data_IF_919518091168
#
_entry.id   IF_919518091168
#
_cell.length_a   1.000
_cell.length_b   1.000
_cell.length_c   1.000
_cell.angle_alpha   90.00
_cell.angle_beta   90.00
_cell.angle_gamma   90.00
#
_symmetry.space_group_name_H-M   'P 1'
#
loop_
_entity.id
_entity.type
_entity.pdbx_description
1 polymer ?
#
# COMPACT_ATOMS: atom_id res chain seq x y z
N UNK A 1 57.74 -7.83 -78.02
CA UNK A 1 56.13 -7.76 -78.43
C UNK A 1 55.39 -8.79 -76.79
N UNK A 2 54.54 -8.62 -76.50
CA UNK A 2 53.26 -9.05 -75.97
C UNK A 2 53.77 -9.30 -74.44
N UNK A 3 53.33 -8.19 -73.10
CA UNK A 3 53.11 -8.22 -71.99
C UNK A 3 53.15 -9.70 -71.37
N UNK A 4 53.24 -9.41 -69.59
CA UNK A 4 53.09 -10.20 -68.29
C UNK A 4 51.76 -9.91 -67.85
N UNK A 5 51.44 -11.42 -67.54
CA UNK A 5 50.05 -11.50 -67.14
C UNK A 5 50.30 -12.78 -65.63
N UNK A 6 51.03 -12.32 -64.53
CA UNK A 6 50.47 -13.58 -63.44
C UNK A 6 50.08 -12.80 -62.16
N UNK A 7 48.87 -12.76 -62.14
CA UNK A 7 47.95 -12.88 -60.62
C UNK A 7 48.32 -13.47 -59.66
N UNK A 8 48.99 -12.75 -58.58
CA UNK A 8 48.93 -13.00 -57.00
C UNK A 8 47.51 -12.94 -56.30
N UNK A 9 47.23 -14.06 -55.95
CA UNK A 9 45.92 -14.58 -55.05
C UNK A 9 46.63 -13.94 -53.52
N UNK A 10 46.24 -12.75 -53.26
CA UNK A 10 45.99 -13.04 -51.99
C UNK A 10 44.98 -13.43 -50.73
N UNK A 11 45.65 -13.93 -49.55
CA UNK A 11 44.28 -14.51 -48.50
C UNK A 11 43.90 -13.86 -47.44
N UNK A 12 42.95 -13.53 -47.73
CA UNK A 12 41.94 -12.56 -46.59
C UNK A 12 42.05 -13.80 -45.76
N UNK A 13 42.78 -13.07 -44.37
CA UNK A 13 42.71 -13.69 -43.30
C UNK A 13 41.00 -12.94 -41.83
N UNK A 14 40.03 -13.87 -41.94
CA UNK A 14 38.87 -13.72 -41.61
C UNK A 14 39.08 -13.70 -40.02
N UNK A 15 39.22 -12.65 -39.21
CA UNK A 15 39.35 -13.14 -37.86
C UNK A 15 37.62 -12.75 -37.68
N UNK A 16 37.32 -14.48 -37.18
CA UNK A 16 35.93 -14.03 -36.55
C UNK A 16 36.12 -13.49 -35.00
N UNK A 17 35.42 -12.46 -34.03
CA UNK A 17 35.65 -12.11 -33.11
C UNK A 17 34.13 -12.44 -32.48
N UNK A 18 34.47 -13.17 -31.77
CA UNK A 18 33.29 -14.04 -30.84
C UNK A 18 32.88 -13.01 -29.99
N UNK A 19 31.82 -12.03 -30.03
CA UNK A 19 31.50 -11.26 -28.73
C UNK A 19 30.51 -12.24 -27.99
N UNK A 20 30.91 -12.31 -26.68
CA UNK A 20 30.29 -13.01 -26.16
C UNK A 20 29.09 -12.35 -25.63
N UNK A 21 27.93 -12.50 -26.02
CA UNK A 21 26.67 -11.67 -25.19
C UNK A 21 26.82 -12.44 -23.81
N UNK A 22 26.78 -12.28 -22.79
CA UNK A 22 26.40 -12.62 -21.62
C UNK A 22 24.88 -12.41 -21.47
N UNK A 23 23.89 -12.77 -21.93
CA UNK A 23 22.56 -12.48 -21.51
C UNK A 23 22.45 -12.65 -20.10
N UNK A 24 22.98 -12.18 -18.94
CA UNK A 24 22.58 -12.21 -17.89
C UNK A 24 20.60 -12.39 -17.86
N UNK A 25 20.66 -13.62 -17.69
CA UNK A 25 18.97 -13.97 -17.64
C UNK A 25 18.76 -13.69 -16.50
N UNK A 26 17.89 -12.49 -15.75
CA UNK A 26 17.50 -12.15 -14.83
C UNK A 26 16.57 -13.14 -14.29
N UNK A 27 16.81 -14.37 -13.28
CA UNK A 27 15.83 -15.02 -12.37
C UNK A 27 14.71 -14.06 -12.09
N UNK A 28 13.88 -14.10 -13.31
CA UNK A 28 12.16 -13.18 -12.30
C UNK A 28 11.86 -13.85 -10.97
N UNK A 29 11.69 -13.80 -10.16
CA UNK A 29 10.99 -14.62 -8.89
C UNK A 29 9.99 -14.76 -9.57
N UNK A 30 9.62 -16.52 -9.23
CA UNK A 30 8.40 -16.56 -9.18
C UNK A 30 7.22 -16.57 -8.58
N UNK A 31 6.08 -15.71 -8.92
CA UNK A 31 5.06 -15.47 -8.15
C UNK A 31 4.38 -16.82 -7.78
N UNK A 32 3.53 -17.02 -6.58
CA UNK A 32 2.94 -17.86 -6.34
C UNK A 32 1.65 -17.15 -5.72
N UNK A 33 0.26 -17.86 -6.01
CA UNK A 33 -0.75 -17.65 -5.59
C UNK A 33 -1.18 -17.82 -4.71
N UNK A 34 -1.42 -17.18 -3.59
CA UNK A 34 -1.86 -17.77 -1.82
C UNK A 34 -3.20 -18.03 -1.82
N UNK A 35 -3.78 -16.92 -2.44
CA UNK A 35 -5.94 -17.10 -2.35
C UNK A 35 -5.93 -16.71 -3.41
N UNK A 36 -7.38 -16.87 -4.26
CA UNK A 36 -7.92 -15.94 -5.48
C UNK A 36 -9.52 -16.18 -4.84
N UNK A 37 -10.00 -15.01 -5.12
CA UNK A 37 -11.58 -14.66 -4.76
C UNK A 37 -12.46 -14.20 -6.37
N UNK A 38 -13.57 -14.85 -6.26
CA UNK A 38 -14.03 -14.99 -7.31
C UNK A 38 -14.91 -13.40 -7.19
N UNK A 39 -15.60 -12.87 -6.36
CA UNK A 39 -16.66 -12.28 -5.98
C UNK A 39 -15.85 -10.93 -4.79
N UNK A 40 -15.27 -11.63 -3.90
CA UNK A 40 -15.12 -10.57 -2.81
C UNK A 40 -13.51 -9.51 -3.12
N UNK A 41 -13.22 -8.33 -2.99
CA UNK A 41 -12.20 -8.46 -3.52
C UNK A 41 -10.87 -7.64 -2.29
N UNK A 42 -10.04 -8.40 -1.84
CA UNK A 42 -9.02 -8.21 -1.49
C UNK A 42 -8.63 -6.40 -1.03
N UNK A 43 -8.32 -6.06 0.20
CA UNK A 43 -7.93 -4.71 0.18
C UNK A 43 -6.46 -4.72 0.91
N UNK A 44 -5.97 -4.80 1.87
CA UNK A 44 -4.75 -4.81 2.46
C UNK A 44 -4.67 -5.95 3.46
N UNK A 45 -3.21 -6.49 3.29
CA UNK A 45 -2.59 -7.52 3.48
C UNK A 45 -1.88 -7.69 5.01
N UNK A 46 -1.81 -8.21 5.88
CA UNK A 46 -0.91 -8.78 7.21
C UNK A 46 -0.41 -10.07 7.08
N UNK A 47 0.82 -9.93 7.64
CA UNK A 47 1.39 -11.42 7.93
C UNK A 47 1.95 -11.29 9.38
N UNK A 48 1.64 -12.34 10.12
CA UNK A 48 2.43 -12.73 11.30
C UNK A 48 3.60 -13.42 11.53
N UNK A 49 4.48 -13.08 12.55
CA UNK A 49 5.85 -13.89 12.28
C UNK A 49 5.74 -15.67 12.31
N UNK A 50 4.99 -16.00 12.61
CA UNK A 50 4.24 -17.20 12.34
C UNK A 50 3.62 -17.85 11.39
N UNK A 51 3.77 -16.76 10.71
CA UNK A 51 3.04 -17.09 9.11
C UNK A 51 1.84 -17.06 9.07
N UNK A 52 0.99 -16.67 10.02
CA UNK A 52 -0.87 -16.23 9.40
C UNK A 52 -1.06 -15.11 8.84
N UNK A 53 -2.00 -15.51 7.88
CA UNK A 53 -2.03 -14.26 6.90
C UNK A 53 -3.53 -14.14 7.10
N UNK A 54 -3.64 -12.21 7.12
CA UNK A 54 -4.83 -11.85 7.74
C UNK A 54 -4.72 -10.63 6.65
N UNK A 55 -6.00 -10.68 6.16
CA UNK A 55 -6.94 -9.77 5.27
C UNK A 55 -7.84 -8.99 5.27
N UNK A 56 -8.15 -7.50 4.73
CA UNK A 56 -9.08 -7.23 4.73
C UNK A 56 -10.13 -6.96 3.27
N UNK A 57 -11.27 -7.05 3.59
CA UNK A 57 -11.98 -6.98 2.53
C UNK A 57 -12.70 -5.59 1.99
N UNK A 58 -12.49 -5.27 0.76
CA UNK A 58 -12.79 -3.51 0.77
C UNK A 58 -13.72 -3.15 -0.30
N UNK A 59 -14.74 -4.29 -0.42
CA UNK A 59 -16.30 -3.72 -0.88
C UNK A 59 -17.33 -4.85 -0.20
N UNK A 60 -18.07 -3.94 0.67
CA UNK A 60 -18.37 -4.18 1.73
C UNK A 60 -20.22 -4.66 1.56
N UNK A 61 -20.42 -4.44 0.25
CA UNK A 61 -21.30 -4.76 -0.45
C UNK A 61 -21.47 -6.13 -0.85
N UNK A 62 -20.42 -6.97 -1.50
CA UNK A 62 -20.57 -8.37 -2.01
C UNK A 62 -20.24 -9.05 -0.61
N UNK A 63 -19.82 -8.63 0.46
CA UNK A 63 -19.37 -9.41 1.86
C UNK A 63 -19.86 -8.48 2.41
N UNK A 64 -20.05 -9.35 3.99
CA UNK A 64 -20.67 -7.75 5.19
C UNK A 64 -19.16 -8.23 6.29
N UNK A 65 -18.48 -9.77 5.84
CA UNK A 65 -17.34 -9.65 6.38
C UNK A 65 -15.85 -9.35 5.79
N UNK A 66 -15.77 -8.06 6.82
CA UNK A 66 -14.66 -7.39 5.84
C UNK A 66 -13.10 -7.65 6.65
N UNK A 67 -13.33 -8.75 7.33
CA UNK A 67 -11.59 -9.32 7.80
C UNK A 67 -11.56 -10.86 8.20
N UNK A 68 -10.42 -11.30 7.63
CA UNK A 68 -10.32 -12.70 6.77
C UNK A 68 -9.01 -12.58 7.69
N UNK A 69 -8.72 -14.43 8.21
CA UNK A 69 -7.76 -14.81 7.69
C UNK A 69 -7.47 -16.11 6.86
N UNK A 70 -6.30 -16.47 5.97
CA UNK A 70 -6.35 -16.59 4.91
C UNK A 70 -5.29 -18.08 5.46
N UNK A 71 -6.01 -19.29 5.48
CA UNK A 71 -5.29 -20.61 6.55
C UNK A 71 -4.13 -21.17 5.10
N UNK A 72 -3.51 -22.05 6.08
CA UNK A 72 -2.89 -22.95 5.36
C UNK A 72 -3.05 -23.79 4.29
N UNK A 73 -4.59 -23.52 4.25
CA UNK A 73 -4.52 -24.73 3.43
C UNK A 73 -5.37 -23.61 2.00
N UNK A 74 -5.77 -22.35 2.18
CA UNK A 74 -6.01 -21.78 1.32
C UNK A 74 -7.68 -21.17 1.77
N UNK A 75 -8.11 -21.89 2.59
CA UNK A 75 -9.31 -21.33 3.14
C UNK A 75 -9.13 -20.25 3.75
N UNK A 76 -10.51 -19.89 3.32
CA UNK A 76 -10.95 -18.54 4.00
C UNK A 76 -11.50 -17.97 5.51
N UNK A 77 -11.28 -17.87 6.71
CA UNK A 77 -11.73 -18.02 7.97
C UNK A 77 -11.93 -16.52 8.38
N UNK A 78 -13.13 -16.16 8.91
CA UNK A 78 -13.36 -14.96 9.63
C UNK A 78 -12.74 -14.79 11.05
N UNK A 79 -12.44 -13.69 10.69
CA UNK A 79 -10.91 -12.69 11.73
C UNK A 79 -11.69 -11.68 12.68
N UNK A 80 -12.04 -11.72 13.92
CA UNK A 80 -12.12 -12.81 15.11
C UNK A 80 -12.89 -13.16 15.26
N UNK A 81 -14.62 -12.86 14.85
CA UNK A 81 -15.36 -13.42 15.27
C UNK A 81 -16.27 -13.35 13.47
N UNK A 82 -17.42 -13.29 13.71
CA UNK A 82 -18.30 -12.99 12.49
C UNK A 82 -19.55 -11.72 13.13
N UNK A 83 -19.11 -11.01 14.46
CA UNK A 83 -19.73 -9.54 14.45
C UNK A 83 -18.83 -8.24 14.63
N UNK A 84 -17.89 -8.19 14.76
CA UNK A 84 -16.53 -7.12 14.86
C UNK A 84 -16.53 -6.46 13.52
N UNK A 85 -16.14 -7.74 12.57
CA UNK A 85 -16.21 -7.76 10.95
C UNK A 85 -17.32 -7.11 10.65
N UNK A 86 -18.56 -7.13 11.31
CA UNK A 86 -19.63 -6.41 10.43
C UNK A 86 -20.16 -5.26 10.67
N UNK A 87 -20.79 -4.10 9.71
CA UNK A 87 -21.03 -2.89 10.02
C UNK A 87 -21.74 -2.79 11.40
N UNK A 88 -21.38 -1.99 12.35
CA UNK A 88 -21.90 -1.32 13.69
C UNK A 88 -23.48 -1.11 13.62
N UNK A 89 -24.48 -1.70 14.06
CA UNK A 89 -25.87 -1.41 14.71
C UNK A 89 -26.25 -0.29 15.48
N UNK A 90 -26.90 0.91 15.10
CA UNK A 90 -27.04 1.73 15.94
C UNK A 90 -26.21 2.45 16.51
N UNK A 91 -26.12 2.60 17.63
CA UNK A 91 -24.90 3.81 18.57
C UNK A 91 -24.09 2.72 18.76
N UNK A 92 -24.22 1.39 18.58
CA UNK A 92 -23.47 0.86 19.03
C UNK A 92 -21.63 1.08 18.28
N UNK A 93 -20.45 1.12 19.14
CA UNK A 93 -18.91 1.02 18.39
C UNK A 93 -18.56 -0.44 18.32
N UNK A 94 -19.77 -1.20 18.66
CA UNK A 94 -18.59 -2.87 17.74
C UNK A 94 -19.33 -3.08 16.31
N UNK A 95 -18.62 -3.37 15.77
CA UNK A 95 -18.30 -3.29 14.36
C UNK A 95 -17.39 -2.64 13.50
N UNK A 96 -17.38 -3.20 12.19
CA UNK A 96 -16.27 -1.93 10.78
C UNK A 96 -17.19 -2.04 10.09
N UNK A 97 -16.94 -0.23 10.03
CA UNK A 97 -17.57 0.61 8.86
C UNK A 97 -17.53 -0.14 7.63
N UNK A 98 -16.66 0.04 7.47
CA UNK A 98 -15.23 0.10 6.11
C UNK A 98 -14.11 -0.04 6.71
N UNK A 99 -12.92 -0.82 5.93
CA UNK A 99 -11.98 -0.64 6.61
C UNK A 99 -10.85 -0.99 5.11
N UNK A 100 -9.23 -0.33 5.31
CA UNK A 100 -8.76 -0.06 4.32
C UNK A 100 -7.31 -1.42 5.18
N UNK A 101 -6.74 -0.40 5.82
CA UNK A 101 -5.42 -0.67 6.86
C UNK A 101 -5.63 -1.81 7.40
N UNK A 102 -4.65 -2.96 7.80
CA UNK A 102 -4.09 -3.91 8.57
C UNK A 102 -2.78 -4.30 8.69
N UNK A 103 -2.52 -3.95 10.17
CA UNK A 103 -1.19 -4.90 10.54
C UNK A 103 -1.24 -5.58 11.91
N UNK A 104 0.11 -6.78 11.49
CA UNK A 104 0.24 -7.10 12.92
C UNK A 104 1.52 -6.97 13.39
N UNK A 105 1.53 -6.58 14.29
CA UNK A 105 2.56 -5.67 15.65
C UNK A 105 2.52 -6.80 17.00
N UNK A 106 3.63 -7.82 17.01
CA UNK A 106 3.72 -8.81 17.79
C UNK A 106 2.57 -9.82 17.41
N UNK A 107 1.63 -10.04 18.62
CA UNK A 107 0.70 -10.91 18.45
C UNK A 107 -0.87 -10.08 18.52
N UNK A 108 -0.79 -8.64 17.94
CA UNK A 108 -2.30 -8.09 17.59
C UNK A 108 -2.01 -7.69 16.52
N UNK A 109 -3.29 -8.46 16.12
CA UNK A 109 -3.60 -7.48 14.71
C UNK A 109 -4.45 -6.04 14.84
N UNK A 110 -4.29 -5.02 14.53
CA UNK A 110 -4.70 -3.66 14.32
C UNK A 110 -5.26 -3.63 12.86
N UNK A 111 -6.25 -3.25 13.31
CA UNK A 111 -7.69 -3.12 11.62
C UNK A 111 -7.81 -1.37 11.80
N UNK A 112 -7.58 -0.73 11.10
CA UNK A 112 -7.85 0.55 10.71
C UNK A 112 -9.62 0.49 10.13
N UNK A 113 -10.62 0.72 10.82
CA UNK A 113 -12.37 1.00 10.29
C UNK A 113 -12.14 2.41 10.28
N UNK A 114 -12.40 2.78 8.36
CA UNK A 114 -12.59 4.54 7.96
C UNK A 114 -13.60 5.53 8.49
N UNK A 115 -15.10 4.31 9.34
CA UNK A 115 -15.78 4.85 9.29
C UNK A 115 -17.07 4.97 8.51
N UNK A 116 -18.22 5.57 8.82
CA UNK A 116 -19.19 5.86 7.68
C UNK A 116 -19.73 7.20 8.22
N UNK A 117 -19.27 8.19 7.60
CA UNK A 117 -20.10 10.17 8.17
C UNK A 117 -21.43 9.69 7.25
N UNK A 118 -22.04 9.00 6.63
CA UNK A 118 -23.32 8.66 5.23
C UNK A 118 -24.11 8.07 6.86
N UNK A 119 -23.83 7.97 7.25
CA UNK A 119 -24.37 6.31 8.41
C UNK A 119 -25.32 7.16 9.35
N UNK A 120 -26.73 6.44 9.94
CA UNK A 120 -27.32 7.52 10.92
C UNK A 120 -27.63 6.32 11.89
N UNK A 121 -26.83 6.55 13.24
CA UNK A 121 -25.96 7.48 13.72
C UNK A 121 -24.50 7.30 13.01
N UNK A 122 -24.07 8.50 12.14
CA UNK A 122 -22.54 8.80 11.95
C UNK A 122 -21.89 7.65 12.98
N UNK A 123 -20.75 6.65 12.11
CA UNK A 123 -19.82 6.06 12.82
C UNK A 123 -18.27 6.89 12.77
N UNK A 124 -18.15 7.36 13.25
CA UNK A 124 -16.47 7.61 13.93
C UNK A 124 -15.31 6.93 13.26
N UNK A 125 -14.51 6.63 12.94
CA UNK A 125 -13.36 5.96 12.53
C UNK A 125 -12.59 5.18 13.85
N UNK A 126 -12.15 4.29 13.68
CA UNK A 126 -11.13 3.74 15.00
C UNK A 126 -10.22 2.80 14.59
N UNK A 127 -9.20 2.63 15.25
CA UNK A 127 -8.42 1.86 15.13
C UNK A 127 -8.36 0.16 16.35
N UNK A 128 -8.58 -0.60 15.93
CA UNK A 128 -9.24 -1.61 16.33
C UNK A 128 -8.01 -3.13 16.69
N UNK A 129 -7.77 -3.56 17.96
CA UNK A 129 -6.82 -4.46 17.79
C UNK A 129 -7.33 -5.69 18.54
N UNK A 130 -6.71 -6.95 18.16
CA UNK A 130 -7.12 -8.45 18.28
C UNK A 130 -6.38 -8.91 18.65
N UNK A 131 -5.64 -9.62 19.70
CA UNK A 131 -4.71 -10.57 19.84
C UNK A 131 -5.48 -11.86 18.24
N UNK A 132 -4.29 -12.48 18.32
CA UNK A 132 -4.10 -13.09 16.86
C UNK A 132 -4.23 -14.65 17.58
N UNK A 133 -3.94 -14.95 18.79
CA UNK A 133 -4.11 -16.28 19.18
C UNK A 133 -4.70 -16.79 19.92
N UNK A 134 -5.33 -15.90 20.68
CA UNK A 134 -6.93 -15.86 21.59
C UNK A 134 -8.02 -15.46 21.08
N UNK A 135 -7.76 -14.45 20.36
CA UNK A 135 -9.53 -13.74 19.27
C UNK A 135 -9.59 -12.51 20.26
N UNK A 136 -9.34 -12.48 21.40
CA UNK A 136 -9.51 -11.67 22.49
C UNK A 136 -9.49 -10.28 21.62
N UNK A 137 -10.48 -9.22 22.27
CA UNK A 137 -10.18 -7.50 21.70
C UNK A 137 -9.45 -7.11 22.50
N UNK A 138 -8.14 -6.44 22.28
CA UNK A 138 -7.17 -6.05 22.91
C UNK A 138 -7.92 -4.36 23.27
N UNK A 139 -8.08 -3.53 22.15
CA UNK A 139 -8.18 -2.07 22.09
C UNK A 139 -8.83 -2.03 20.96
N UNK A 140 -9.47 -0.73 21.24
CA UNK A 140 -10.32 0.36 20.48
C UNK A 140 -9.96 1.58 20.70
N UNK A 141 -9.38 2.41 19.62
CA UNK A 141 -9.26 3.60 19.70
C UNK A 141 -10.38 4.72 18.76
N UNK A 142 -11.33 5.10 19.26
CA UNK A 142 -11.85 5.64 18.43
C UNK A 142 -11.36 7.48 17.76
N UNK A 143 -11.21 7.76 16.82
CA UNK A 143 -10.85 8.66 16.25
C UNK A 143 -11.66 10.23 16.20
N UNK A 144 -11.55 11.10 17.17
CA UNK A 144 -12.60 11.77 17.35
C UNK A 144 -12.49 12.86 15.82
N UNK A 145 -13.63 13.83 15.87
CA UNK A 145 -13.49 14.65 14.74
C UNK A 145 -12.93 16.24 14.78
N UNK A 146 -12.41 16.14 15.85
CA UNK A 146 -11.00 17.44 16.39
C UNK A 146 -9.47 17.17 15.48
N UNK A 147 -9.47 15.46 15.20
CA UNK A 147 -8.19 14.73 14.41
C UNK A 147 -8.49 14.59 13.24
N UNK A 148 -9.74 14.89 12.69
CA UNK A 148 -10.37 14.24 11.33
C UNK A 148 -10.62 15.84 10.74
N UNK A 149 -10.25 16.05 9.15
CA UNK A 149 -10.49 16.60 8.51
C UNK A 149 -12.18 16.27 7.64
N UNK A 150 -13.12 16.98 7.40
CA UNK A 150 -14.24 16.79 6.68
C UNK A 150 -14.14 15.57 5.30
N UNK A 151 -12.85 16.02 4.27
CA UNK A 151 -12.61 14.92 3.65
C UNK A 151 -11.61 13.96 3.70
N UNK A 152 -11.17 13.93 5.42
CA UNK A 152 -10.46 12.66 5.88
C UNK A 152 -10.94 11.32 5.19
N UNK A 153 -9.83 10.59 4.25
CA UNK A 153 -9.58 9.32 3.67
C UNK A 153 -8.47 8.33 4.46
N UNK A 154 -8.74 7.68 5.79
CA UNK A 154 -7.32 7.11 6.21
C UNK A 154 -7.23 6.40 5.29
N UNK A 155 -6.32 5.84 5.12
CA UNK A 155 -5.79 4.70 3.87
C UNK A 155 -4.88 3.52 4.56
N UNK A 156 -3.72 3.79 5.28
CA UNK A 156 -2.72 2.43 6.06
C UNK A 156 -2.20 3.04 7.17
N UNK A 157 -1.43 2.91 7.89
CA UNK A 157 -0.91 3.04 9.03
C UNK A 157 0.30 2.11 9.57
N UNK A 158 1.43 2.88 10.50
CA UNK A 158 2.46 1.59 10.77
C UNK A 158 1.72 1.89 12.83
N UNK A 159 2.55 0.74 13.83
CA UNK A 159 2.85 0.58 14.50
C UNK A 159 4.14 0.82 15.10
N UNK A 160 4.53 1.71 15.59
CA UNK A 160 5.75 1.91 16.28
C UNK A 160 5.50 1.57 18.02
N UNK A 161 6.19 0.24 18.09
CA UNK A 161 6.41 -0.59 19.02
C UNK A 161 7.04 0.70 20.24
N UNK A 162 8.21 1.11 20.03
CA UNK A 162 9.33 1.70 20.69
C UNK A 162 8.58 2.97 21.61
N UNK A 163 7.61 4.32 21.07
CA UNK A 163 7.07 4.59 21.37
C UNK A 163 5.20 4.51 22.03
N UNK A 164 5.05 3.49 21.59
CA UNK A 164 3.76 3.19 21.67
C UNK A 164 2.84 4.48 21.08
N UNK A 165 3.10 4.27 19.99
CA UNK A 165 2.16 5.15 19.34
C UNK A 165 1.37 4.35 17.81
N UNK A 166 0.37 4.50 17.60
CA UNK A 166 -0.20 3.89 16.01
C UNK A 166 0.17 5.78 15.23
N UNK A 167 0.91 5.41 13.64
CA UNK A 167 0.70 6.61 12.69
C UNK A 167 -0.35 6.38 11.27
N UNK A 168 -0.94 7.30 11.49
CA UNK A 168 -1.97 6.91 10.13
C UNK A 168 -1.90 7.73 9.10
N UNK A 169 -1.79 7.56 7.79
CA UNK A 169 -1.86 7.85 6.53
C UNK A 169 -3.01 8.24 6.19
N UNK A 170 -3.41 9.57 6.68
CA UNK A 170 -4.83 10.63 5.98
C UNK A 170 -4.47 11.14 4.70
N UNK A 171 -4.74 10.57 3.72
CA UNK A 171 -5.04 11.48 2.34
C UNK A 171 -5.70 12.32 2.60
N UNK A 172 -6.87 12.78 3.02
CA UNK A 172 -7.79 13.72 3.29
C UNK A 172 -8.49 14.17 1.75
N UNK A 173 -9.10 12.75 1.07
CA UNK A 173 -9.54 12.72 -0.63
C UNK A 173 -10.83 12.13 -0.50
N UNK A 174 -11.30 11.90 0.80
CA UNK A 174 -12.61 11.25 0.81
C UNK A 174 -13.82 11.76 -0.39
N UNK A 175 -14.60 11.53 -0.97
CA UNK A 175 -15.50 11.92 -1.71
C UNK A 175 -15.21 12.49 -2.68
N UNK A 176 -13.63 12.85 -3.50
CA UNK A 176 -12.96 13.57 -4.10
C UNK A 176 -13.30 14.94 -3.93
N UNK A 177 -12.94 15.46 -2.58
CA UNK A 177 -13.45 16.79 -1.81
C UNK A 177 -12.05 17.78 -2.38
N UNK A 178 -12.17 18.54 -3.21
CA UNK A 178 -10.61 19.35 -3.20
C UNK A 178 -10.81 20.41 -2.45
N UNK A 179 -9.59 21.66 -2.21
CA UNK A 179 -8.15 20.55 -2.26
C UNK A 179 -7.93 19.13 -1.23
N UNK A 180 -6.93 18.52 -1.29
CA UNK A 180 -7.05 17.52 -0.37
C UNK A 180 -6.25 18.05 0.55
N UNK A 181 -6.09 18.07 1.71
CA UNK A 181 -5.12 18.26 3.03
C UNK A 181 -4.95 16.96 3.69
N UNK A 182 -3.81 16.50 3.28
CA UNK A 182 -3.39 15.26 3.61
C UNK A 182 -2.57 15.39 4.85
N UNK A 183 -2.22 14.27 5.69
CA UNK A 183 -1.94 14.98 7.40
C UNK A 183 -1.73 13.09 7.62
N UNK A 184 -0.51 13.32 8.69
CA UNK A 184 -0.51 12.41 9.78
C UNK A 184 -1.79 12.52 10.85
N UNK A 185 -2.31 11.14 11.52
CA UNK A 185 -3.28 11.34 12.78
C UNK A 185 -2.20 10.40 13.42
N UNK A 186 -1.56 10.61 14.59
CA UNK A 186 -1.17 9.93 15.87
C UNK A 186 -1.85 9.79 16.56
N UNK A 187 -2.16 8.02 17.40
CA UNK A 187 -2.83 7.69 18.38
C UNK A 187 -1.20 7.50 19.60
N UNK A 188 -1.65 7.47 20.58
CA UNK A 188 -1.09 7.36 21.74
C UNK A 188 -1.63 5.73 22.13
N UNK A 189 -1.25 4.79 21.88
CA UNK A 189 -1.70 3.67 22.31
C UNK A 189 -1.82 3.42 23.52
N UNK A 190 -1.23 3.44 24.54
CA UNK A 190 -1.80 3.89 26.03
C UNK A 190 -2.42 4.43 26.41
N UNK A 191 -2.85 5.79 26.28
CA UNK A 191 -3.69 6.59 26.88
C UNK A 191 -5.08 6.36 25.61
N UNK A 192 -4.77 7.02 24.29
CA UNK A 192 -5.62 7.02 23.47
C UNK A 192 -5.87 8.65 23.14
N UNK A 193 -5.07 9.10 23.23
CA UNK A 193 -4.98 10.37 23.07
C UNK A 193 -4.56 9.93 21.49
N UNK A 194 -5.02 11.40 20.75
CA UNK A 194 -4.72 11.68 19.38
C UNK A 194 -4.67 12.92 18.82
N UNK A 195 -3.86 13.23 18.21
CA UNK A 195 -3.39 14.28 16.85
C UNK A 195 -3.36 14.29 15.95
N UNK A 196 -3.58 15.35 15.11
CA UNK A 196 -3.35 15.08 14.30
C UNK A 196 -2.18 16.18 13.20
N UNK A 197 -1.18 16.09 12.78
CA UNK A 197 0.25 16.95 12.75
C UNK A 197 0.67 16.44 10.87
N UNK A 198 1.73 18.02 10.86
CA UNK A 198 2.00 17.88 9.06
C UNK A 198 0.94 17.92 8.42
N UNK A 199 0.26 18.84 8.62
CA UNK A 199 -1.27 19.03 7.58
C UNK A 199 -0.70 19.78 6.19
N UNK A 200 -1.52 19.05 5.12
CA UNK A 200 -0.77 19.72 4.34
C UNK A 200 0.38 19.76 3.98
N UNK A 201 1.48 19.23 4.31
CA UNK A 201 3.19 19.23 4.10
C UNK A 201 3.34 19.11 2.73
N UNK A 202 4.19 19.39 2.06
CA UNK A 202 4.62 19.69 0.73
C UNK A 202 5.25 18.20 0.28
N UNK A 203 5.21 17.20 1.19
CA UNK A 203 5.97 16.21 1.38
C UNK A 203 5.12 14.90 1.20
N UNK A 204 3.99 15.33 1.80
CA UNK A 204 2.83 14.78 1.23
C UNK A 204 1.98 14.96 0.06
N UNK A 205 2.49 15.68 -0.87
CA UNK A 205 1.57 16.07 -2.19
C UNK A 205 1.94 14.96 -3.29
N UNK A 206 0.84 14.81 -4.35
CA UNK A 206 1.18 13.83 -5.43
C UNK A 206 2.35 14.80 -5.97
N UNK A 207 2.94 14.56 -7.50
CA UNK A 207 2.83 15.13 -8.39
C UNK A 207 1.61 15.50 -9.38
N UNK A 208 1.96 16.67 -10.24
CA UNK A 208 0.87 17.17 -11.18
C UNK A 208 0.40 15.72 -12.27
N UNK A 209 1.18 15.00 -12.12
CA UNK A 209 0.92 14.05 -13.73
C UNK A 209 -0.36 13.45 -13.34
N UNK A 210 -1.21 12.78 -13.79
CA UNK A 210 -2.33 12.15 -13.98
C UNK A 210 -1.70 10.16 -13.83
N UNK A 211 -2.69 9.63 -13.11
CA UNK A 211 -2.60 8.08 -12.15
C UNK A 211 -2.11 7.31 -14.00
N UNK A 212 -1.80 6.51 -14.87
CA UNK A 212 -1.69 5.84 -15.75
C UNK A 212 -1.59 4.60 -15.55
N UNK A 213 -2.82 3.68 -16.03
CA UNK A 213 -2.68 2.49 -15.84
C UNK A 213 -3.19 1.87 -17.08
N UNK A 214 -2.00 1.33 -17.72
CA UNK A 214 -1.88 0.71 -18.96
C UNK A 214 -2.45 1.48 -19.85
N UNK A 215 -1.49 3.11 -19.53
CA UNK A 215 -1.28 4.08 -20.76
C UNK A 215 -2.77 4.88 -20.50
N UNK A 216 -3.87 4.40 -19.19
CA UNK A 216 -5.22 5.15 -19.43
C UNK A 216 -5.43 5.89 -17.80
N UNK A 217 -5.55 7.23 -17.88
CA UNK A 217 -5.51 7.93 -17.04
C UNK A 217 -6.61 7.45 -15.99
N UNK A 218 -6.30 7.30 -14.86
CA UNK A 218 -7.75 6.97 -13.76
C UNK A 218 -8.70 8.36 -13.38
N UNK A 219 -9.83 8.20 -13.76
CA UNK A 219 -10.64 9.15 -13.62
C UNK A 219 -11.85 8.84 -12.97
N UNK A 220 -12.53 10.24 -13.04
CA UNK A 220 -13.66 9.83 -12.45
C UNK A 220 -14.39 10.76 -13.18
N UNK A 221 -16.18 9.79 -13.31
CA UNK A 221 -17.21 11.03 -13.10
C UNK A 221 -18.06 11.30 -12.53
N UNK A 222 -18.72 12.84 -11.94
CA UNK A 222 -19.71 13.42 -11.07
C UNK A 222 -20.94 13.51 -11.49
N UNK A 223 -21.66 13.25 -11.00
CA UNK A 223 -23.31 13.20 -11.41
C UNK A 223 -23.60 14.22 -12.60
N UNK A 224 -23.15 15.42 -12.50
CA UNK A 224 -23.37 16.76 -13.26
C UNK A 224 -22.46 16.36 -14.58
N UNK A 225 -21.70 15.10 -14.77
CA UNK A 225 -21.18 14.93 -15.93
C UNK A 225 -19.78 15.80 -16.09
N UNK A 226 -19.34 16.30 -14.70
CA UNK A 226 -17.72 16.56 -14.40
C UNK A 226 -17.11 15.16 -14.99
N UNK A 227 -15.72 15.45 -15.56
CA UNK A 227 -14.66 14.23 -15.23
C UNK A 227 -13.49 15.11 -14.88
N UNK A 228 -12.72 14.41 -14.26
CA UNK A 228 -11.73 14.44 -12.80
C UNK A 228 -10.61 13.65 -13.06
N UNK A 229 -9.24 13.84 -13.20
CA UNK A 229 -7.83 12.77 -12.99
C UNK A 229 -7.88 12.98 -12.19
N UNK A 230 -7.74 12.43 -10.57
CA UNK A 230 -7.89 12.40 -9.34
C UNK A 230 -6.01 12.39 -9.05
N UNK A 231 -5.63 13.10 -8.28
CA UNK A 231 -4.57 13.38 -7.47
C UNK A 231 -4.02 12.92 -6.62
N UNK A 232 -3.57 11.90 -6.14
CA UNK A 232 -3.72 10.82 -4.61
C UNK A 232 -2.34 11.37 -3.75
N UNK A 233 -2.79 12.10 -2.63
CA UNK A 233 -1.62 12.41 -1.83
C UNK A 233 -1.14 11.45 -1.20
N UNK A 234 -0.47 11.79 0.37
CA UNK A 234 -0.18 10.66 1.33
C UNK A 234 -1.15 9.49 1.42
N UNK A 235 -0.16 8.22 0.90
CA UNK A 235 -1.06 6.87 1.11
C UNK A 235 -0.14 5.85 2.11
N UNK A 236 0.74 5.67 1.18
CA UNK A 236 1.78 4.62 1.72
C UNK A 236 3.01 4.95 3.28
N UNK A 237 2.87 4.06 3.61
CA UNK A 237 3.36 4.39 5.35
C UNK A 237 4.17 2.77 5.45
N UNK A 238 5.38 2.86 6.04
CA UNK A 238 6.01 1.81 6.98
C UNK A 238 7.05 2.79 7.90
N UNK A 239 7.26 1.24 8.46
CA UNK A 239 8.45 1.51 9.66
C UNK A 239 9.24 0.60 9.47
N UNK A 240 10.62 1.11 9.70
CA UNK A 240 11.13 0.36 10.08
C UNK A 240 11.59 -1.19 11.75
N UNK A 241 12.69 -1.86 11.31
CA UNK A 241 12.76 -3.03 12.23
C UNK A 241 13.03 -2.35 13.26
N UNK A 242 13.76 -1.36 13.45
CA UNK A 242 14.55 -0.64 14.39
C UNK A 242 13.39 0.56 15.13
N UNK A 243 12.16 0.75 14.64
CA UNK A 243 11.28 1.46 14.83
C UNK A 243 12.06 3.14 15.12
N UNK A 244 12.85 3.37 14.23
CA UNK A 244 13.58 4.71 13.83
C UNK A 244 13.09 5.31 13.08
N UNK A 245 12.61 5.21 11.79
CA UNK A 245 11.98 5.74 10.76
C UNK A 245 10.74 5.71 10.91
N UNK A 246 9.47 6.51 10.45
CA UNK A 246 8.77 6.08 9.27
C UNK A 246 8.80 7.29 8.09
N UNK A 247 8.80 5.76 7.28
CA UNK A 247 8.84 6.14 5.24
C UNK A 247 7.60 6.07 4.96
N UNK A 248 7.55 7.15 4.23
CA UNK A 248 5.52 7.27 3.70
C UNK A 248 6.24 8.43 2.36
N UNK A 249 5.25 8.64 1.32
CA UNK A 249 5.16 9.10 0.39
C UNK A 249 3.62 9.07 -0.41
N UNK A 250 3.56 9.85 -1.36
CA UNK A 250 1.87 10.24 -1.63
C UNK A 250 2.12 8.52 -3.07
N UNK A 251 0.79 8.15 -3.40
CA UNK A 251 0.44 7.02 -4.23
C UNK A 251 0.82 8.07 -5.41
N UNK A 252 -0.16 8.82 -6.00
CA UNK A 252 0.78 9.56 -7.15
C UNK A 252 2.00 10.90 -6.73
N UNK A 253 3.35 9.70 -6.06
CA UNK A 253 3.99 10.76 -6.14
C UNK A 253 5.56 9.74 -6.38
N UNK A 254 6.63 10.70 -6.80
CA UNK A 254 7.79 9.76 -7.01
C UNK A 254 8.89 10.23 -5.84
N UNK A 255 8.09 10.06 -5.11
CA UNK A 255 9.19 10.16 -3.66
C UNK A 255 8.79 9.46 -2.40
N UNK A 256 10.02 9.10 -2.09
CA UNK A 256 9.64 8.32 -0.49
C UNK A 256 10.58 9.59 0.30
N UNK A 257 10.00 9.68 1.55
CA UNK A 257 10.39 10.86 2.71
C UNK A 257 10.67 9.74 4.09
N UNK A 258 11.58 10.30 4.63
CA UNK A 258 11.37 9.68 6.14
C UNK A 258 11.19 10.25 7.30
N UNK A 259 10.93 10.27 8.60
CA UNK A 259 10.93 11.43 9.16
C UNK A 259 11.03 10.03 10.98
N UNK A 260 11.87 10.79 11.80
CA UNK A 260 11.89 10.13 12.95
C UNK A 260 10.85 9.76 13.69
N UNK A 261 10.74 8.10 14.60
CA UNK A 261 9.69 8.17 15.00
C UNK A 261 9.97 8.97 16.18
N UNK A 262 10.85 9.32 16.65
CA UNK A 262 11.04 10.12 18.03
C UNK A 262 10.78 11.40 17.68
N UNK A 263 10.94 12.23 16.92
CA UNK A 263 10.29 13.48 16.64
C UNK A 263 8.58 13.19 16.12
N UNK A 264 7.99 12.18 15.71
CA UNK A 264 7.06 11.88 15.90
C UNK A 264 6.32 11.74 17.03
N UNK A 265 7.09 11.52 18.29
CA UNK A 265 6.46 10.84 19.55
C UNK A 265 6.29 12.22 20.55
N UNK A 266 7.21 13.10 19.79
CA UNK A 266 7.72 14.50 20.67
C UNK A 266 6.11 15.15 20.47
N UNK A 267 5.29 15.66 21.41
CA UNK A 267 4.29 15.99 21.17
C UNK A 267 4.34 17.82 21.51
N UNK A 268 5.41 18.46 21.73
CA UNK A 268 5.68 19.43 21.78
C UNK A 268 6.29 19.99 20.40
N UNK A 269 6.19 19.72 19.50
CA UNK A 269 7.12 19.85 18.06
C UNK A 269 5.65 20.32 17.61
N UNK A 270 5.70 21.12 16.94
CA UNK A 270 4.93 21.95 15.59
C UNK A 270 4.76 21.46 13.96
N UNK A 271 3.88 21.65 13.38
CA UNK A 271 4.02 21.07 12.33
C UNK A 271 5.41 21.57 11.34
N UNK A 272 5.80 22.72 11.63
CA UNK A 272 7.08 23.95 10.93
C UNK A 272 7.99 23.21 11.43
N UNK A 273 8.42 22.59 12.97
CA UNK A 273 9.35 21.89 13.49
C UNK A 273 9.49 20.86 13.06
N UNK A 274 8.19 19.56 12.76
CA UNK A 274 8.33 18.35 12.22
C UNK A 274 8.54 18.37 10.94
N UNK A 275 8.20 19.63 10.05
CA UNK A 275 8.77 19.35 8.49
C UNK A 275 9.93 19.72 8.30
N UNK A 276 10.52 20.20 9.13
CA UNK A 276 12.06 20.56 9.28
C UNK A 276 12.91 19.11 9.56
N UNK A 277 12.57 18.37 10.05
CA UNK A 277 12.68 17.02 10.24
C UNK A 277 12.72 16.04 9.54
N UNK A 278 11.67 16.25 7.59
CA UNK A 278 11.56 15.18 7.07
C UNK A 278 12.68 14.95 6.28
N UNK A 279 13.23 13.79 5.65
CA UNK A 279 13.85 13.94 5.11
C UNK A 279 13.81 12.76 3.73
N UNK A 280 14.19 13.41 2.19
CA UNK A 280 14.21 12.27 1.28
C UNK A 280 14.59 11.21 1.42
N UNK A 281 14.22 10.21 1.07
CA UNK A 281 15.14 9.15 1.17
C UNK A 281 15.50 8.40 -0.07
N UNK A 282 14.73 8.30 -0.97
CA UNK A 282 14.53 7.47 -2.19
C UNK A 282 13.13 7.81 -2.91
N UNK A 283 13.95 7.43 -4.46
CA UNK A 283 13.07 7.84 -5.70
C UNK A 283 11.85 6.17 -5.86
N UNK A 284 10.84 6.57 -6.42
CA UNK A 284 9.72 5.44 -6.75
C UNK A 284 8.65 5.79 -7.36
N UNK A 285 8.34 4.56 -8.13
CA UNK A 285 7.24 5.02 -8.85
C UNK A 285 5.71 5.26 -7.76
N UNK A 286 4.51 5.82 -9.34
CA UNK A 286 3.45 5.89 -8.42
C UNK A 286 3.26 4.29 -8.22
N UNK A 287 2.63 4.14 -6.57
CA UNK A 287 2.63 3.18 -5.71
C UNK A 287 1.14 3.21 -4.70
N UNK A 288 0.59 2.39 -4.69
CA UNK A 288 -0.64 2.38 -3.65
C UNK A 288 0.34 1.79 -2.17
N UNK A 289 0.86 0.79 -2.22
CA UNK A 289 1.52 0.21 -0.70
C UNK A 289 2.93 0.05 -0.72
N UNK A 290 3.60 0.52 0.61
CA UNK A 290 4.90 0.03 0.47
C UNK A 290 5.21 -1.10 1.45
N UNK A 291 6.22 -1.70 1.35
CA UNK A 291 6.78 -2.00 3.20
C UNK A 291 8.54 -2.00 2.88
N UNK A 292 9.45 -1.51 3.87
CA UNK A 292 10.90 -1.73 4.08
C UNK A 292 11.16 -3.05 4.89
N UNK A 293 11.88 -3.31 4.22
CA UNK A 293 12.97 -4.45 5.51
C UNK A 293 13.46 -4.41 5.99
N UNK A 294 14.26 -5.32 6.62
CA UNK A 294 15.72 -5.00 7.78
C UNK A 294 16.97 -4.27 6.89
N UNK A 295 17.17 -4.19 6.04
CA UNK A 295 18.31 -3.84 5.14
C UNK A 295 17.90 -2.16 4.63
N UNK A 296 16.70 -1.91 4.78
CA UNK A 296 16.47 -0.62 4.38
C UNK A 296 15.72 -0.62 3.06
N UNK A 297 15.83 -1.95 2.33
CA UNK A 297 14.80 -2.31 1.06
C UNK A 297 13.36 -1.60 1.00
N UNK A 298 12.90 -0.85 0.26
CA UNK A 298 11.44 -0.30 0.31
C UNK A 298 11.00 -1.29 -1.08
N UNK A 299 10.24 -2.51 -0.77
CA UNK A 299 9.21 -2.81 -1.52
C UNK A 299 7.95 -1.98 -2.16
N UNK A 300 7.60 -1.82 -3.20
CA UNK A 300 6.65 -0.60 -3.86
C UNK A 300 5.61 -1.39 -4.82
N UNK A 301 4.32 -1.18 -4.64
CA UNK A 301 3.20 -1.85 -5.46
C UNK A 301 3.28 -0.42 -6.61
N UNK A 302 3.86 -1.10 -7.84
CA UNK A 302 4.46 -0.64 -8.69
C UNK A 302 2.76 -0.41 -9.68
N UNK A 303 1.87 0.68 -9.84
CA UNK A 303 0.62 0.71 -9.81
C UNK A 303 0.10 0.54 -11.58
N UNK A 304 1.62 1.99 -11.88
CA UNK A 304 1.33 2.25 -13.64
C UNK A 304 2.06 0.98 -14.25
N UNK A 305 3.27 -0.09 -13.70
CA UNK A 305 3.95 -0.72 -14.83
C UNK A 305 3.55 -2.42 -14.21
N UNK A 306 2.33 -2.08 -13.30
CA UNK A 306 2.13 -3.95 -13.24
C UNK A 306 3.44 -4.87 -12.51
N UNK A 307 3.53 -4.26 -11.16
CA UNK A 307 4.93 -4.83 -11.08
C UNK A 307 5.09 -4.44 -9.20
N UNK A 308 6.24 -5.53 -8.95
CA UNK A 308 6.12 -5.20 -7.60
C UNK A 308 7.98 -4.73 -7.88
N UNK A 309 8.65 -3.40 -7.12
CA UNK A 309 9.89 -3.37 -7.10
C UNK A 309 10.36 -3.10 -6.22
N UNK A 310 11.40 -3.00 -6.04
CA UNK A 310 12.69 -2.56 -5.04
C UNK A 310 12.89 -0.85 -4.86
N UNK A 311 12.84 0.18 -4.25
CA UNK A 311 12.98 1.37 -4.09
C UNK A 311 14.78 1.15 -3.09
N UNK A 312 15.96 2.27 -3.19
CA UNK A 312 16.92 2.62 -2.24
C UNK A 312 17.30 3.78 -2.91
N UNK A 313 18.27 4.21 -1.81
CA UNK A 313 18.34 5.38 -2.00
C UNK A 313 19.69 5.62 -3.35
N UNK A 314 19.80 3.93 -3.82
CA UNK A 314 20.59 3.29 -5.00
C UNK A 314 19.59 3.63 -6.27
N UNK A 315 18.44 4.04 -5.92
CA UNK A 315 17.74 4.10 -7.36
C UNK A 315 16.16 2.80 -7.22
N UNK A 316 15.24 2.43 -7.88
CA UNK A 316 14.34 1.70 -8.35
C UNK A 316 14.71 0.57 -9.36
N UNK A 317 14.41 -0.64 -9.27
CA UNK A 317 14.16 -1.91 -9.99
C UNK A 317 12.56 -2.85 -9.84
N UNK A 318 12.63 -3.25 -10.55
CA UNK A 318 11.22 -4.27 -10.75
C UNK A 318 11.75 -5.27 -10.29
N UNK A 319 11.17 -6.23 -9.19
CA UNK A 319 11.55 -7.48 -8.85
C UNK A 319 10.42 -8.53 -9.66
N UNK A 320 9.01 -8.34 -9.40
CA UNK A 320 8.25 -8.96 -10.62
C UNK A 320 7.35 -8.04 -11.12
N UNK A 321 6.86 -8.75 -12.39
CA UNK A 321 5.92 -8.34 -13.38
C UNK A 321 4.89 -9.30 -13.99
N UNK A 322 3.66 -9.19 -13.72
CA UNK A 322 2.93 -9.81 -14.90
C UNK A 322 1.45 -8.76 -14.82
N UNK A 323 1.23 -8.56 -16.24
CA UNK A 323 -0.21 -8.03 -16.80
C UNK A 323 -1.26 -8.32 -16.13
N UNK A 324 -1.51 -9.50 -15.96
CA UNK A 324 -2.43 -10.31 -15.84
C UNK A 324 -2.97 -10.87 -14.26
N UNK A 325 -1.35 -11.07 -13.58
CA UNK A 325 -1.81 -11.10 -12.18
C UNK A 325 -1.51 -9.86 -11.14
N UNK A 326 -0.65 -9.13 -11.82
CA UNK A 326 -0.41 -7.71 -11.04
C UNK A 326 -0.86 -6.34 -11.68
N UNK A 327 -2.64 -6.45 -11.95
CA UNK A 327 -3.05 -5.52 -12.15
C UNK A 327 -3.37 -4.47 -11.44
N UNK A 328 -3.59 -4.41 -10.10
CA UNK A 328 -3.08 -3.21 -9.13
C UNK A 328 -2.57 -3.94 -8.01
N UNK A 329 -1.37 -4.06 -7.95
CA UNK A 329 -0.61 -4.01 -6.43
C UNK A 329 -1.46 -3.27 -5.68
N UNK A 330 -1.63 -3.00 -4.36
CA UNK A 330 -2.32 -3.18 -3.34
C UNK A 330 -1.66 -3.09 -2.43
N UNK A 331 -2.43 -3.53 -0.98
CA UNK A 331 -1.74 -3.82 0.32
C UNK A 331 -0.42 -4.59 0.06
N UNK A 332 0.82 -4.61 0.94
CA UNK A 332 1.93 -5.52 0.93
C UNK A 332 2.56 -5.75 2.01
N UNK A 333 3.37 -6.77 2.43
CA UNK A 333 3.43 -7.42 3.91
C UNK A 333 4.64 -8.50 3.48
N UNK A 334 5.68 -8.40 4.24
CA UNK A 334 6.74 -9.24 4.53
C UNK A 334 6.61 -10.00 5.84
N UNK A 335 7.23 -11.13 5.24
CA UNK A 335 6.88 -12.41 6.04
C UNK A 335 8.46 -12.27 6.53
N UNK A 336 9.24 -12.68 7.82
CA UNK A 336 10.28 -12.96 8.10
C UNK A 336 11.17 -13.42 7.51
N UNK A 337 10.55 -14.71 6.96
CA UNK A 337 11.19 -16.07 6.39
C UNK A 337 11.71 -15.71 5.03
N UNK A 338 11.36 -14.30 4.67
CA UNK A 338 12.22 -14.14 3.49
C UNK A 338 10.89 -14.10 2.17
N UNK A 339 9.79 -13.95 2.72
CA UNK A 339 8.42 -14.19 1.64
C UNK A 339 8.05 -12.59 1.09
N UNK A 340 7.58 -12.12 0.38
CA UNK A 340 6.85 -10.95 0.25
C UNK A 340 5.23 -11.40 -0.32
N UNK A 341 4.46 -10.79 0.57
CA UNK A 341 2.86 -10.88 0.17
C UNK A 341 2.23 -9.69 -0.16
N UNK A 342 1.31 -10.24 -1.36
CA UNK A 342 0.82 -8.53 -1.93
C UNK A 342 -0.76 -8.91 -2.47
N UNK A 343 -1.95 -8.03 -2.43
CA UNK A 343 -3.17 -8.27 -2.97
C UNK A 343 -3.21 -7.41 -4.13
N UNK A 344 -3.48 -8.32 -5.26
CA UNK A 344 -4.00 -7.55 -6.33
C UNK A 344 -5.51 -8.01 -7.12
N UNK A 345 -6.14 -6.60 -7.37
CA UNK A 345 -7.25 -6.88 -6.93
C UNK A 345 -8.26 -5.26 -7.73
N UNK A 346 -7.33 -5.23 -9.41
CA UNK A 346 -7.93 -4.17 -10.15
C UNK A 346 -8.86 -3.04 -9.59
N UNK A 347 -8.66 -2.46 -9.09
CA UNK A 347 -9.13 -1.09 -8.19
C UNK A 347 -9.44 -0.03 -9.15
N UNK A 348 -8.34 0.00 -10.18
CA UNK A 348 -8.77 1.15 -11.51
C UNK A 348 -9.84 0.87 -12.34
N UNK A 349 -10.65 -0.64 -13.01
CA UNK A 349 -11.78 -0.99 -13.33
C UNK A 349 -12.80 -0.57 -12.37
N UNK A 350 -12.67 -0.13 -10.85
CA UNK A 350 -14.18 -0.11 -10.44
C UNK A 350 -14.82 1.64 -11.25
N UNK A 351 -15.91 1.28 -10.71
CA UNK A 351 -17.04 2.10 -11.44
C UNK A 351 -15.86 4.03 -11.38
N UNK A 352 -16.16 4.13 -9.59
CA UNK A 352 -15.34 4.64 -9.09
C UNK A 352 -14.24 5.77 -9.78
N UNK A 353 -13.44 4.94 -10.27
CA UNK A 353 -12.47 4.83 -11.03
C UNK A 353 -11.89 5.11 -12.51
N UNK A 354 -13.19 4.32 -12.97
CA UNK A 354 -13.53 4.25 -13.96
C UNK A 354 -15.05 4.81 -14.99
N UNK A 355 -15.07 6.10 -14.98
CA UNK A 355 -16.16 7.03 -15.08
C UNK A 355 -17.59 6.13 -14.83
N UNK A 356 -17.91 5.67 -14.37
CA UNK A 356 -19.18 5.04 -13.43
C UNK A 356 -19.03 3.49 -14.32
N UNK A 357 -18.24 2.95 -15.24
CA UNK A 357 -18.01 1.68 -15.51
C UNK A 357 -17.59 1.01 -14.20
N UNK A 358 -17.93 -0.70 -14.06
CA UNK A 358 -17.06 -1.66 -13.88
C UNK A 358 -16.29 -2.34 -14.56
N UNK A 359 -15.17 -2.79 -15.01
CA UNK A 359 -14.45 -3.32 -15.64
C UNK A 359 -14.00 -4.56 -15.18
N UNK A 360 -14.05 -4.78 -13.95
CA UNK A 360 -13.29 -5.71 -13.33
C UNK A 360 -13.39 -7.42 -13.58
N UNK A 361 -12.43 -8.05 -14.08
CA UNK A 361 -12.47 -9.44 -14.43
C UNK A 361 -12.15 -10.27 -13.37
N UNK A 362 -12.58 -10.71 -12.34
CA UNK A 362 -11.97 -11.57 -11.33
C UNK A 362 -11.74 -12.89 -11.90
N UNK A 363 -10.64 -13.89 -11.12
CA UNK A 363 -10.47 -13.86 -9.98
C UNK A 363 -9.33 -12.32 -9.39
N UNK A 364 -10.10 -12.17 -8.21
CA UNK A 364 -8.28 -11.09 -7.33
C UNK A 364 -7.73 -12.04 -6.72
N UNK A 365 -6.75 -11.41 -6.19
CA UNK A 365 -5.19 -12.59 -5.67
C UNK A 365 -5.04 -11.85 -4.75
N UNK A 366 -4.48 -12.77 -4.01
CA UNK A 366 -3.28 -12.82 -2.91
C UNK A 366 -2.33 -13.79 -3.40
N UNK A 367 -0.85 -12.50 -3.60
CA UNK A 367 -0.16 -13.40 -4.72
C UNK A 367 1.35 -13.40 -3.27
N UNK A 368 2.35 -14.06 -3.75
CA UNK A 368 3.72 -13.72 -2.91
C UNK A 368 4.57 -14.43 -3.94
N UNK A 369 5.98 -13.86 -3.55
CA UNK A 369 7.26 -14.86 -4.15
C UNK A 369 8.64 -14.29 -2.35
N UNK A 370 9.21 -15.22 -3.49
CA UNK A 370 10.43 -14.98 -2.28
C UNK A 370 11.44 -14.12 -2.13
N UNK A 371 11.79 -13.10 -1.62
CA UNK A 371 12.96 -12.36 -1.34
C UNK A 371 14.25 -12.47 -0.81
N UNK A 372 15.30 -12.11 -0.89
CA UNK A 372 16.67 -12.55 -0.82
C UNK A 372 16.98 -11.87 0.38
#
# INVERSE_FOLDING_TARGET
MILKNNTQLGFLIIVLLFISNSVFAQTQNKIEIVASFATERPGNIAVSEKGRVFITMSDPTVSKFVVKEILSNGNLQNFPDSVWITKPQQYSIRGISRTIGIQVSKEILWVLDIGDNNSNPKQAPKLIGWNINTKQLHKVFTLPDPVLHPSSFLQDFVIDEKHQTAIIADMSLGGLIYPSVPAFVIIDLKTGYSRRVLENDQSFQPTDEDLLINGRPLSHSYPDGKIVNPRYPLNPIAIDAEMKWVYFGALGGEKIYRISTESLAEENLNDSQLSQQIEFYATKPKSDGFKIDNKGQIYVTDVENNAIGISTPKGYSILVQDDFLISWPDGIAIHPKGYLYFTSNQLQNKPWWNNGKDDSKPPYYVLRFKIE
#
